data_IF_726985164217
#
_entry.id   IF_726985164217
#
_cell.length_a   1.000
_cell.length_b   1.000
_cell.length_c   1.000
_cell.angle_alpha   90.00
_cell.angle_beta   90.00
_cell.angle_gamma   90.00
#
_symmetry.space_group_name_H-M   'P 1'
#
loop_
_entity.id
_entity.type
_entity.pdbx_description
1 polymer ?
#
# COMPACT_ATOMS: atom_id res chain seq x y z
N UNK A 1 8.80 8.88 23.60
CA UNK A 1 9.14 8.37 22.56
C UNK A 1 8.97 9.33 21.03
N UNK A 2 10.15 9.45 20.47
CA UNK A 2 10.32 10.37 18.85
C UNK A 2 9.54 9.48 18.13
N UNK A 3 8.40 9.92 17.02
CA UNK A 3 8.40 8.99 16.09
C UNK A 3 9.20 9.29 15.04
N UNK A 4 9.81 9.94 14.96
CA UNK A 4 10.93 9.86 13.73
C UNK A 4 11.52 9.28 14.03
N UNK A 5 12.54 9.24 14.82
CA UNK A 5 13.91 8.30 15.35
C UNK A 5 13.41 7.02 15.45
N UNK A 6 12.87 6.67 15.91
CA UNK A 6 11.87 5.15 16.11
C UNK A 6 11.32 4.74 14.96
N UNK A 7 10.88 5.69 14.11
CA UNK A 7 10.58 4.97 12.62
C UNK A 7 11.44 4.57 12.05
N UNK A 8 13.05 5.44 11.87
CA UNK A 8 14.33 5.27 10.86
C UNK A 8 14.96 3.85 11.69
N UNK A 9 14.45 3.62 12.99
CA UNK A 9 15.40 2.96 13.56
C UNK A 9 14.79 1.64 13.30
N UNK A 10 12.99 1.43 13.16
CA UNK A 10 12.61 0.21 12.23
C UNK A 10 13.06 0.03 10.50
N UNK A 11 13.36 1.29 10.46
CA UNK A 11 13.46 0.72 8.49
C UNK A 11 15.13 0.30 8.48
N UNK A 12 15.59 0.84 8.95
CA UNK A 12 17.22 0.28 8.96
C UNK A 12 17.37 -1.35 9.39
N UNK A 13 16.17 -1.64 10.77
CA UNK A 13 16.34 -3.26 10.94
C UNK A 13 15.66 -4.08 9.75
N UNK A 14 14.54 -2.98 9.12
CA UNK A 14 14.05 -3.70 8.07
C UNK A 14 15.01 -4.24 6.83
N UNK A 15 15.78 -3.05 6.68
CA UNK A 15 16.85 -3.61 5.46
C UNK A 15 17.39 -4.59 5.79
N UNK A 16 17.81 -4.61 7.22
CA UNK A 16 19.01 -5.38 7.76
C UNK A 16 18.82 -6.87 7.38
N UNK A 17 17.02 -6.85 7.38
CA UNK A 17 16.44 -7.98 7.04
C UNK A 17 16.18 -8.35 5.72
N UNK A 18 16.55 -7.61 4.78
CA UNK A 18 16.63 -7.78 3.54
C UNK A 18 15.21 -7.17 2.89
N UNK A 19 14.38 -6.27 3.57
CA UNK A 19 13.67 -5.79 2.66
C UNK A 19 14.16 -4.54 2.63
N UNK A 20 13.11 -4.33 1.40
CA UNK A 20 13.71 -3.14 -0.14
C UNK A 20 12.41 -1.67 0.36
N UNK A 21 12.89 -0.64 0.62
CA UNK A 21 12.69 0.52 0.89
C UNK A 21 12.72 1.58 -0.32
N UNK A 22 11.44 1.50 -1.30
CA UNK A 22 11.80 2.46 -2.26
C UNK A 22 10.87 3.85 -2.04
N UNK A 23 11.31 4.85 -2.22
CA UNK A 23 10.82 6.33 -2.43
C UNK A 23 10.70 6.93 -3.30
N UNK A 24 10.05 8.07 -3.35
CA UNK A 24 9.67 8.77 -4.88
C UNK A 24 8.94 7.73 -6.21
N UNK A 25 7.77 6.65 -4.94
CA UNK A 25 7.32 6.11 -5.65
C UNK A 25 5.80 5.66 -5.28
N UNK A 26 5.20 6.54 -5.88
CA UNK A 26 3.61 6.64 -5.66
C UNK A 26 2.95 5.53 -6.61
N UNK A 27 2.10 4.86 -5.28
CA UNK A 27 1.60 3.66 -5.98
C UNK A 27 -0.12 4.28 -6.37
N UNK A 28 -0.24 4.22 -7.80
CA UNK A 28 -1.21 5.03 -8.33
C UNK A 28 -2.57 4.21 -8.93
N UNK A 29 -2.74 2.90 -8.98
CA UNK A 29 -3.48 1.70 -8.98
C UNK A 29 -3.11 0.22 -8.50
N UNK A 30 -4.24 0.02 -8.16
CA UNK A 30 -4.27 -1.61 -7.77
C UNK A 30 -4.89 -2.64 -8.32
N UNK A 31 -4.36 -3.37 -8.93
CA UNK A 31 -4.69 -4.59 -9.83
C UNK A 31 -5.13 -5.60 -9.36
N UNK A 32 -6.55 -6.33 -9.66
CA UNK A 32 -6.77 -7.51 -8.69
C UNK A 32 -7.78 -8.03 -10.14
N UNK A 33 -7.53 -8.87 -9.67
CA UNK A 33 -8.06 -10.57 -10.65
C UNK A 33 -9.29 -11.05 -9.54
N UNK A 34 -10.32 -11.40 -10.12
CA UNK A 34 -11.88 -12.34 -9.82
C UNK A 34 -10.79 -13.57 -9.63
N UNK A 35 -11.46 -14.21 -8.61
CA UNK A 35 -10.63 -15.86 -8.14
C UNK A 35 -12.11 -16.58 -9.16
N UNK A 36 -11.47 -17.90 -9.52
CA UNK A 36 -12.56 -18.99 -9.64
C UNK A 36 -13.65 -19.31 -8.46
N UNK A 37 -12.74 -19.39 -7.54
CA UNK A 37 -13.31 -20.16 -6.38
C UNK A 37 -12.72 -19.35 -4.80
N UNK A 38 -13.36 -18.09 -4.57
CA UNK A 38 -13.16 -16.96 -3.54
C UNK A 38 -14.36 -15.78 -3.39
N UNK A 39 -14.77 -15.40 -2.56
CA UNK A 39 -15.95 -14.56 -2.59
C UNK A 39 -15.15 -12.98 -2.98
N UNK A 40 -13.64 -12.79 -3.16
CA UNK A 40 -13.16 -11.91 -2.86
C UNK A 40 -12.18 -11.99 -4.00
N UNK A 41 -11.61 -10.78 -4.84
CA UNK A 41 -10.96 -10.33 -5.93
C UNK A 41 -9.29 -10.59 -5.41
N UNK A 42 -8.16 -11.27 -5.94
CA UNK A 42 -7.12 -11.57 -5.52
C UNK A 42 -6.00 -10.28 -5.96
N UNK A 43 -5.17 -9.72 -4.81
CA UNK A 43 -4.05 -8.54 -5.86
C UNK A 43 -3.36 -9.27 -6.73
N UNK A 44 -2.58 -9.00 -8.01
CA UNK A 44 -2.14 -9.53 -8.70
C UNK A 44 -0.72 -8.30 -8.94
N UNK A 45 -1.05 -6.95 -8.65
CA UNK A 45 0.34 -6.30 -8.63
C UNK A 45 -0.38 -4.41 -8.01
N UNK A 46 0.33 -3.78 -7.54
CA UNK A 46 0.43 -2.26 -7.61
C UNK A 46 1.51 -1.72 -8.98
N UNK A 47 0.22 -0.61 -9.23
CA UNK A 47 0.94 0.10 -10.49
C UNK A 47 1.56 1.00 -9.84
N UNK A 48 2.97 1.66 -9.97
CA UNK A 48 3.53 2.59 -9.27
C UNK A 48 3.97 3.72 -10.30
N UNK A 49 4.62 4.87 -9.77
CA UNK A 49 5.28 5.77 -10.98
C UNK A 49 6.26 5.62 -11.42
N UNK A 50 7.01 4.43 -11.07
CA UNK A 50 8.58 3.35 -11.36
C UNK A 50 7.99 2.28 -12.46
N UNK A 51 6.65 1.99 -12.19
CA UNK A 51 5.99 0.86 -12.84
C UNK A 51 5.58 -0.38 -12.08
N UNK A 52 4.86 -1.16 -12.62
CA UNK A 52 4.25 -2.25 -12.10
C UNK A 52 4.89 -3.22 -11.14
N UNK A 53 4.49 -3.49 -9.82
CA UNK A 53 5.45 -4.57 -9.35
C UNK A 53 4.02 -5.57 -8.88
N UNK A 54 4.54 -6.86 -8.79
CA UNK A 54 3.67 -7.83 -8.62
C UNK A 54 3.89 -8.03 -7.22
N UNK A 55 2.60 -8.47 -7.11
CA UNK A 55 2.61 -9.14 -5.63
C UNK A 55 1.37 -9.57 -5.22
N UNK A 56 2.02 -11.29 -3.76
CA UNK A 56 0.28 -12.03 -3.71
C UNK A 56 -0.49 -11.33 -2.78
N UNK A 57 0.36 -10.34 -2.04
CA UNK A 57 0.07 -9.32 -1.07
C UNK A 57 0.10 -8.19 -0.90
N UNK A 58 -1.06 -7.03 -0.79
CA UNK A 58 -0.97 -5.69 -0.52
C UNK A 58 -1.38 -5.33 0.71
N UNK A 59 -0.77 -4.56 1.33
CA UNK A 59 -1.13 -4.30 2.89
C UNK A 59 -0.94 -2.05 2.65
N UNK A 60 -2.12 -1.94 2.93
CA UNK A 60 -2.25 -0.56 2.63
C UNK A 60 -1.99 0.11 4.36
N UNK A 61 -1.14 1.21 4.01
CA UNK A 61 -0.22 2.01 4.94
C UNK A 61 -0.26 3.39 4.78
N UNK A 62 -1.31 3.83 4.63
CA UNK A 62 -1.28 5.13 3.45
C UNK A 62 -1.69 6.25 4.01
N UNK A 63 -2.21 5.98 6.00
CA UNK A 63 -2.46 6.87 6.08
C UNK A 63 -3.73 7.86 5.51
N UNK A 64 -3.57 9.15 6.15
CA UNK A 64 -5.16 9.88 5.36
C UNK A 64 -5.36 9.95 3.86
N UNK A 65 -4.57 9.04 3.40
CA UNK A 65 -4.39 8.97 1.86
C UNK A 65 -4.88 7.25 1.23
N UNK A 66 -5.63 6.42 2.80
CA UNK A 66 -5.99 5.01 1.83
C UNK A 66 -7.26 5.14 1.77
N UNK A 67 -8.02 5.66 2.03
CA UNK A 67 -9.13 6.24 1.12
C UNK A 67 -9.17 6.39 -0.40
N UNK A 68 -8.45 7.36 -0.34
CA UNK A 68 -8.25 7.59 -1.59
C UNK A 68 -7.69 6.71 -2.75
N UNK A 69 -6.73 5.61 -2.24
CA UNK A 69 -6.11 4.41 -2.86
C UNK A 69 -6.84 3.23 -2.45
N UNK A 70 -7.42 3.30 -1.81
CA UNK A 70 -8.74 1.76 -1.89
C UNK A 70 -9.55 2.40 -3.01
N UNK A 71 -10.27 3.23 -3.54
CA UNK A 71 -11.00 3.63 -4.84
C UNK A 71 -9.87 3.51 -5.92
N UNK A 72 -9.15 3.54 -5.81
CA UNK A 72 -7.58 3.74 -6.80
C UNK A 72 -7.77 1.90 -7.53
N UNK A 73 -8.92 1.12 -6.68
CA UNK A 73 -8.84 -0.37 -6.53
C UNK A 73 -9.46 -0.76 -7.34
N UNK A 74 -9.32 -1.87 -8.51
CA UNK A 74 -10.40 -2.48 -9.11
C UNK A 74 -10.86 -3.85 -9.16
N UNK A 75 -12.00 -3.83 -7.92
CA UNK A 75 -12.81 -3.31 -7.50
C UNK A 75 -12.49 -1.94 -6.48
N UNK A 76 -13.52 -1.13 -6.06
CA UNK A 76 -13.16 -0.16 -5.61
C UNK A 76 -12.83 -0.55 -4.20
N UNK A 77 -12.00 -0.32 -3.35
CA UNK A 77 -12.48 -0.62 -1.80
C UNK A 77 -12.78 0.47 -0.89
N UNK A 78 -13.49 0.36 -0.01
CA UNK A 78 -14.16 1.97 0.89
C UNK A 78 -13.49 1.53 2.13
N UNK A 79 -12.42 2.59 2.31
CA UNK A 79 -12.02 2.63 3.51
C UNK A 79 -12.98 3.97 4.37
N UNK A 80 -13.12 3.64 5.69
CA UNK A 80 -13.77 4.85 6.08
C UNK A 80 -12.84 5.31 6.81
N UNK A 81 -11.81 5.81 6.53
CA UNK A 81 -10.89 7.11 6.71
C UNK A 81 -11.46 8.69 6.45
N UNK A 82 -11.31 9.79 6.98
CA UNK A 82 -11.52 10.93 6.92
C UNK A 82 -10.36 11.89 7.91
N UNK A 83 -9.72 12.66 6.78
CA UNK A 83 -8.83 13.93 6.88
C UNK A 83 -9.42 14.65 7.95
N UNK A 84 -9.07 14.93 9.07
CA UNK A 84 -9.48 16.34 10.01
C UNK A 84 -8.71 17.13 10.08
N UNK A 85 -8.74 17.96 9.52
CA UNK A 85 -8.56 19.54 9.18
C UNK A 85 -8.45 20.32 10.66
N UNK A 86 -7.55 21.52 10.60
CA UNK A 86 -7.30 22.10 11.56
C UNK A 86 -7.58 23.17 10.71
#
# INVERSE_FOLDING_TARGET
>A
VDPVPLALAFAKLAIDKGVKIIEDCAVTEILTEKQRAGQYDRITSVVTSQGPIKCDIFINCTGLWARELGYRSSPGVRIPTQACGT
#
